data_IF_949701999297
#
_entry.id   IF_949701999297
#
_cell.length_a   1.000
_cell.length_b   1.000
_cell.length_c   1.000
_cell.angle_alpha   90.00
_cell.angle_beta   90.00
_cell.angle_gamma   90.00
#
_symmetry.space_group_name_H-M   'P 1'
#
loop_
_entity.id
_entity.type
_entity.pdbx_description
1 polymer ?
#
# COMPACT_ATOMS: atom_id res chain seq x y z
N UNK A 1 -15.87 25.01 -5.02
CA UNK A 1 -16.89 24.30 -5.46
C UNK A 1 -16.55 23.39 -6.25
N UNK A 2 -16.59 24.07 -8.21
CA UNK A 2 -16.66 23.52 -9.34
C UNK A 2 -15.34 22.62 -9.56
N UNK A 3 -14.30 23.35 -8.36
CA UNK A 3 -12.94 22.41 -8.79
C UNK A 3 -12.95 21.24 -8.00
N UNK A 4 -13.10 21.18 -6.81
CA UNK A 4 -12.94 19.96 -5.96
C UNK A 4 -14.48 19.21 -6.57
N UNK A 5 -15.44 19.38 -7.08
CA UNK A 5 -16.30 18.30 -8.10
C UNK A 5 -15.50 17.65 -8.62
N UNK A 6 -14.04 18.16 -9.24
CA UNK A 6 -12.94 16.65 -10.20
C UNK A 6 -12.75 16.00 -8.86
N UNK A 7 -12.81 14.14 -9.30
CA UNK A 7 -12.15 13.17 -8.32
C UNK A 7 -11.27 13.12 -8.00
N UNK A 8 -10.13 14.02 -8.81
CA UNK A 8 -8.77 13.89 -8.59
C UNK A 8 -8.14 14.86 -8.22
N UNK A 9 -9.05 15.97 -7.37
CA UNK A 9 -9.02 16.94 -6.47
C UNK A 9 -9.03 16.53 -5.01
N UNK A 10 -8.17 16.82 -4.06
CA UNK A 10 -8.39 16.51 -2.83
C UNK A 10 -9.27 17.80 -2.26
N UNK A 11 -8.28 18.87 -2.20
CA UNK A 11 -9.21 20.64 -1.56
C UNK A 11 -8.79 21.50 -2.81
N UNK A 12 -9.52 22.48 -2.71
CA UNK A 12 -9.17 23.55 -3.60
C UNK A 12 -9.00 24.65 -3.01
N UNK A 13 -8.51 25.75 -3.15
CA UNK A 13 -8.67 27.68 -2.21
C UNK A 13 -8.37 28.27 -3.55
N UNK A 14 -9.60 29.14 -3.51
CA UNK A 14 -9.42 30.07 -4.56
C UNK A 14 -9.73 31.52 -3.58
N UNK A 15 -8.66 32.44 -3.91
CA UNK A 15 -8.59 34.01 -3.21
C UNK A 15 -7.86 34.82 -4.25
N UNK A 16 -8.94 36.36 -3.81
CA UNK A 16 -8.51 37.26 -4.91
C UNK A 16 -6.92 37.67 -4.11
N UNK A 17 -5.58 38.14 -5.07
CA UNK A 17 -4.73 39.18 -4.73
C UNK A 17 -4.41 40.80 -4.67
N UNK A 18 -4.41 41.37 -4.14
CA UNK A 18 -4.35 42.69 -3.67
C UNK A 18 -4.36 42.89 -5.32
N UNK A 19 -3.27 42.62 -6.11
CA UNK A 19 -3.36 43.44 -7.72
C UNK A 19 -4.84 42.54 -8.17
N UNK A 20 -5.48 42.23 -7.59
CA UNK A 20 -6.83 41.49 -8.23
C UNK A 20 -6.87 40.28 -9.32
N UNK A 21 -5.32 39.60 -9.03
CA UNK A 21 -5.90 38.31 -9.42
C UNK A 21 -6.17 37.21 -8.77
N UNK A 22 -6.91 36.67 -9.91
CA UNK A 22 -7.83 35.38 -9.34
C UNK A 22 -6.36 34.05 -9.07
N UNK A 23 -6.35 33.58 -7.97
CA UNK A 23 -5.09 33.07 -7.80
C UNK A 23 -6.17 31.47 -7.12
N UNK A 24 -6.00 30.23 -7.96
CA UNK A 24 -6.62 28.44 -7.32
C UNK A 24 -5.00 28.09 -6.88
N UNK A 25 -5.68 27.25 -5.64
CA UNK A 25 -4.30 26.78 -4.93
C UNK A 25 -4.81 25.48 -4.91
N UNK A 26 -4.53 23.85 -5.49
CA UNK A 26 -4.75 22.78 -5.73
C UNK A 26 -3.86 21.71 -5.18
N UNK A 27 -4.79 21.00 -4.13
CA UNK A 27 -4.14 19.90 -3.90
C UNK A 27 -4.23 19.16 -4.46
N UNK A 28 -4.14 18.17 -5.32
CA UNK A 28 -4.49 16.47 -5.91
C UNK A 28 -4.58 15.65 -4.99
N UNK A 29 -5.51 14.61 -5.21
CA UNK A 29 -5.43 13.29 -4.24
C UNK A 29 -3.71 12.76 -5.06
N UNK A 30 -3.80 12.05 -3.96
CA UNK A 30 -2.36 10.74 -3.94
C UNK A 30 -2.71 9.69 -3.91
N UNK A 31 -2.67 8.58 -5.08
CA UNK A 31 -2.95 7.33 -4.64
C UNK A 31 -1.91 6.01 -3.93
N UNK A 32 -2.31 5.39 -3.29
CA UNK A 32 -1.29 5.14 -2.34
C UNK A 32 -1.00 3.07 -2.37
N UNK A 33 -2.99 2.95 -3.43
CA UNK A 33 -2.72 1.39 -3.64
C UNK A 33 -3.85 1.37 -5.22
N UNK A 34 -3.55 0.33 -5.95
CA UNK A 34 -3.82 0.03 -7.41
C UNK A 34 -5.06 -1.24 -7.07
N UNK A 35 -6.61 -0.77 -6.23
CA UNK A 35 -6.98 -2.35 -7.03
C UNK A 35 -7.49 -3.28 -8.21
N UNK A 36 -7.07 -4.22 -8.16
CA UNK A 36 -7.68 -4.84 -8.95
C UNK A 36 -8.64 -6.16 -8.89
N UNK A 37 -9.64 -5.99 -9.29
CA UNK A 37 -10.59 -6.72 -8.71
C UNK A 37 -11.57 -6.74 -9.96
N UNK A 38 -13.52 -7.07 -9.15
CA UNK A 38 -14.38 -6.80 -9.84
C UNK A 38 -14.27 -5.19 -10.55
N UNK A 39 -13.94 -4.79 -9.48
CA UNK A 39 -14.27 -3.07 -9.79
C UNK A 39 -12.63 -2.68 -9.76
N UNK A 40 -12.23 -1.83 -11.21
CA UNK A 40 -10.40 -1.37 -10.86
C UNK A 40 -10.65 0.07 -10.28
N UNK A 41 -9.94 0.59 -9.24
CA UNK A 41 -9.71 2.52 -8.86
C UNK A 41 -8.93 2.14 -8.60
N UNK A 42 -8.21 3.76 -7.69
CA UNK A 42 -7.32 3.57 -6.97
C UNK A 42 -7.70 4.21 -5.25
N UNK A 43 -7.09 3.59 -4.39
CA UNK A 43 -7.28 3.93 -2.94
C UNK A 43 -5.99 5.17 -2.19
N UNK A 44 -6.60 6.73 -2.32
CA UNK A 44 -5.85 7.59 -1.97
C UNK A 44 -5.31 7.55 -0.64
N UNK A 45 -4.66 8.58 -0.46
CA UNK A 45 -4.11 8.43 0.90
C UNK A 45 -5.48 8.86 2.25
N UNK A 46 -6.52 9.67 1.73
CA UNK A 46 -7.26 9.10 2.73
C UNK A 46 -8.47 8.07 2.77
N UNK A 47 -7.81 7.22 2.25
CA UNK A 47 -8.79 5.44 2.66
C UNK A 47 -9.52 5.71 1.09
N UNK A 48 -9.91 6.93 0.37
CA UNK A 48 -10.79 7.27 -0.29
C UNK A 48 -11.03 6.37 -2.07
N UNK A 49 -11.56 5.78 -2.36
CA UNK A 49 -11.72 5.71 -4.28
C UNK A 49 -11.63 6.47 -4.80
N UNK A 50 -10.82 6.86 -5.94
CA UNK A 50 -10.39 7.64 -7.30
C UNK A 50 -10.38 6.93 -8.10
N UNK A 51 -10.90 7.13 -9.18
CA UNK A 51 -10.85 6.62 -10.69
C UNK A 51 -9.25 6.33 -11.22
N UNK A 52 -9.17 5.61 -12.15
CA UNK A 52 -7.70 5.79 -13.56
C UNK A 52 -8.25 6.62 -14.07
N UNK A 53 -6.77 7.29 -14.25
CA UNK A 53 -6.51 8.74 -15.03
C UNK A 53 -6.17 8.03 -15.76
N UNK A 54 -6.22 8.53 -17.69
CA UNK A 54 -6.09 7.83 -19.12
C UNK A 54 -4.48 8.91 -19.30
N UNK A 55 -3.80 9.96 -18.46
CA UNK A 55 -3.11 10.70 -18.71
C UNK A 55 -2.02 9.95 -17.57
N UNK A 56 -1.80 9.12 -16.37
CA UNK A 56 -1.03 8.85 -15.20
C UNK A 56 -1.35 7.51 -14.98
N UNK A 57 -0.37 6.86 -14.69
CA UNK A 57 -0.55 5.00 -14.11
C UNK A 57 0.33 5.73 -12.75
N UNK A 58 -0.44 5.44 -11.61
CA UNK A 58 0.98 5.45 -10.14
C UNK A 58 1.78 4.17 -10.05
N UNK A 59 2.59 4.96 -9.58
CA UNK A 59 3.44 3.19 -9.23
C UNK A 59 3.25 3.16 -7.18
N UNK A 60 1.89 2.04 -7.66
CA UNK A 60 1.77 2.09 -5.85
C UNK A 60 1.47 0.40 -6.08
N UNK A 61 1.47 -0.17 -4.49
CA UNK A 61 1.21 -1.54 -4.51
C UNK A 61 -0.12 -2.18 -5.21
N UNK A 62 -0.24 -3.49 -5.59
CA UNK A 62 -1.25 -3.91 -6.55
C UNK A 62 -2.31 -4.93 -5.69
N UNK A 63 -3.42 -4.09 -5.43
CA UNK A 63 -4.46 -5.35 -4.75
C UNK A 63 -4.95 -5.96 -5.05
N UNK A 64 -5.23 -7.38 -5.27
CA UNK A 64 -5.81 -8.21 -5.48
C UNK A 64 -6.59 -9.49 -4.72
N UNK A 65 -7.49 -10.61 -5.02
CA UNK A 65 -8.07 -11.30 -4.21
C UNK A 65 -9.51 -10.78 -3.65
N UNK A 66 -9.72 -11.49 -2.62
CA UNK A 66 -11.10 -10.93 -2.33
C UNK A 66 -11.97 -9.53 -1.53
N UNK A 67 -11.76 -8.43 -2.63
CA UNK A 67 -11.67 -7.26 -2.32
C UNK A 67 -13.49 -7.28 -1.38
N UNK A 68 -13.53 -6.55 -0.36
CA UNK A 68 -14.78 -6.21 0.26
C UNK A 68 -14.45 -5.06 0.99
N UNK A 69 -15.67 -4.56 1.60
CA UNK A 69 -15.66 -3.30 2.46
C UNK A 69 -14.62 -3.44 3.53
N UNK A 70 -15.23 -4.07 4.29
CA UNK A 70 -14.13 -4.89 5.46
C UNK A 70 -12.55 -5.16 4.87
N UNK A 71 -12.22 -5.87 4.29
CA UNK A 71 -10.54 -6.19 3.56
C UNK A 71 -10.20 -4.76 3.03
N UNK A 72 -11.28 -4.16 2.68
CA UNK A 72 -10.45 -3.02 1.72
C UNK A 72 -10.36 -1.99 3.36
N UNK A 73 -10.58 -1.83 4.16
CA UNK A 73 -10.21 -1.10 5.41
C UNK A 73 -9.36 -1.68 6.08
N UNK A 74 -9.08 -2.80 6.40
CA UNK A 74 -7.92 -3.67 6.46
C UNK A 74 -6.63 -3.19 5.29
N UNK A 75 -6.97 -3.52 4.32
CA UNK A 75 -5.73 -3.14 3.12
C UNK A 75 -5.12 -1.72 3.39
N UNK A 76 -6.07 -0.48 3.52
CA UNK A 76 -5.91 0.76 3.76
C UNK A 76 -4.89 1.05 4.91
N UNK A 77 -5.62 0.38 5.58
CA UNK A 77 -4.40 0.33 7.16
C UNK A 77 -3.16 -0.09 6.45
N UNK A 78 -2.69 -1.24 5.92
CA UNK A 78 -1.54 -1.96 5.46
C UNK A 78 -0.67 -0.88 4.70
N UNK A 79 -1.58 -0.53 3.79
CA UNK A 79 -0.71 0.59 2.84
C UNK A 79 -0.47 1.88 3.55
N UNK A 80 -0.93 2.67 4.37
CA UNK A 80 -0.61 3.42 5.19
C UNK A 80 0.72 3.37 6.01
N UNK A 81 0.87 2.17 6.61
CA UNK A 81 1.84 1.72 7.00
C UNK A 81 3.11 1.24 6.26
N UNK A 82 2.54 0.66 4.97
CA UNK A 82 3.94 0.47 3.75
C UNK A 82 4.05 2.19 3.34
N UNK A 83 3.43 3.31 2.89
CA UNK A 83 3.56 4.27 2.77
C UNK A 83 4.55 5.15 3.12
N UNK A 84 4.23 4.83 4.64
CA UNK A 84 5.03 5.79 5.44
C UNK A 84 6.40 5.20 6.20
N UNK A 85 6.55 4.15 5.16
CA UNK A 85 8.12 3.33 5.33
C UNK A 85 8.62 3.61 4.25
N UNK A 86 9.45 3.76 3.91
CA UNK A 86 10.81 4.03 3.05
C UNK A 86 11.36 2.53 2.19
N UNK A 87 11.76 1.55 3.49
CA UNK A 87 11.69 0.35 2.58
C UNK A 87 11.14 -0.28 2.12
N UNK A 88 9.37 -0.29 2.70
CA UNK A 88 8.48 -0.58 2.28
C UNK A 88 7.71 -0.66 0.64
N UNK A 89 7.90 0.83 1.41
CA UNK A 89 7.45 1.70 -0.16
C UNK A 89 8.14 1.34 -0.89
N UNK A 90 9.42 0.77 -0.86
CA UNK A 90 10.58 0.33 -2.15
C UNK A 90 9.89 -0.84 -2.88
N UNK A 91 10.01 -1.46 -1.98
CA UNK A 91 9.93 -3.15 -2.14
C UNK A 91 8.47 -3.74 -2.28
N UNK A 92 7.64 -3.53 -1.55
CA UNK A 92 6.54 -4.25 -1.89
C UNK A 92 5.73 -3.60 -3.20
N UNK A 93 5.22 -4.33 -3.23
CA UNK A 93 4.32 -4.34 -4.95
C UNK A 93 3.02 -4.91 -5.26
N UNK A 94 2.82 -5.66 -4.22
CA UNK A 94 1.25 -5.72 -4.03
C UNK A 94 1.02 -6.31 -2.98
N UNK A 95 -0.05 -6.44 -2.67
CA UNK A 95 -1.36 -6.87 -1.44
C UNK A 95 -2.36 -7.79 -1.86
N UNK A 96 -1.84 -9.37 -2.02
CA UNK A 96 -2.87 -10.21 -1.85
C UNK A 96 -3.99 -11.08 -0.81
N UNK A 97 -5.36 -10.34 -0.72
CA UNK A 97 -6.22 -10.81 -0.43
C UNK A 97 -6.78 -12.02 -0.03
N UNK A 98 -6.68 -13.30 0.50
CA UNK A 98 -7.36 -14.44 0.39
C UNK A 98 -8.52 -14.64 0.99
N UNK A 99 -8.66 -13.88 2.09
CA UNK A 99 -9.81 -13.78 3.35
C UNK A 99 -9.76 -12.35 4.31
N UNK A 100 -10.36 -12.39 5.03
CA UNK A 100 -10.59 -11.33 6.35
C UNK A 100 -9.33 -11.70 7.04
N UNK A 101 -8.49 -10.91 7.33
CA UNK A 101 -6.93 -11.75 8.40
C UNK A 101 -6.22 -12.57 7.78
N UNK A 102 -5.94 -12.65 6.62
CA UNK A 102 -5.01 -13.37 5.70
C UNK A 102 -4.57 -12.46 4.22
N UNK A 103 -3.59 -11.45 5.05
CA UNK A 103 -2.80 -11.07 3.83
C UNK A 103 -1.65 -10.88 2.98
N UNK A 104 -1.65 -11.38 1.93
CA UNK A 104 -0.14 -11.75 1.64
C UNK A 104 0.54 -10.43 0.77
N UNK A 105 2.13 -10.20 1.08
CA UNK A 105 2.32 -9.10 0.61
C UNK A 105 3.75 -9.66 -0.73
N UNK A 106 3.58 -9.09 -1.87
CA UNK A 106 4.43 -9.22 -2.50
C UNK A 106 5.37 -8.50 -2.81
N UNK A 107 6.63 -9.15 -3.10
CA UNK A 107 8.49 -8.01 -2.88
C UNK A 107 8.41 -8.03 -4.48
N UNK A 108 9.02 -7.08 -4.37
CA UNK A 108 9.69 -6.29 -5.88
C UNK A 108 11.62 -7.36 -6.17
N UNK A 109 11.93 -7.23 -5.82
CA UNK A 109 13.09 -8.51 -5.94
C UNK A 109 13.64 -10.09 -5.47
N UNK A 110 12.27 -10.51 -4.73
CA UNK A 110 11.76 -11.73 -4.13
C UNK A 110 10.45 -12.57 -4.32
N UNK A 111 11.18 -13.47 -4.71
CA UNK A 111 9.95 -14.90 -5.25
C UNK A 111 9.32 -15.46 -4.34
N UNK A 112 9.99 -14.99 -2.71
CA UNK A 112 8.85 -15.29 -1.50
C UNK A 112 7.85 -14.61 -1.15
N UNK A 113 6.83 -14.92 -0.67
CA UNK A 113 5.24 -14.62 -0.50
C UNK A 113 5.46 -13.88 1.01
N UNK A 114 5.32 -12.77 1.39
CA UNK A 114 5.20 -12.88 3.00
C UNK A 114 3.51 -12.91 3.50
N UNK A 115 3.31 -13.69 4.42
CA UNK A 115 2.07 -14.06 5.52
C UNK A 115 2.21 -12.84 6.32
N UNK A 116 1.48 -11.68 5.66
CA UNK A 116 1.35 -10.98 7.55
C UNK A 116 0.09 -11.52 7.80
N UNK A 117 -0.87 -12.24 7.86
CA UNK A 117 -1.97 -12.57 8.61
C UNK A 117 -2.80 -11.62 8.63
N UNK A 118 -3.57 -10.90 10.05
CA UNK A 118 -4.39 -10.29 10.29
C UNK A 118 -3.61 -8.96 10.69
N UNK A 119 -4.25 -7.71 10.62
CA UNK A 119 -3.57 -6.55 10.74
C UNK A 119 -3.20 -5.64 12.06
N UNK A 120 -2.88 -6.49 12.63
CA UNK A 120 -2.55 -6.61 13.98
C UNK A 120 -0.79 -6.24 14.22
N UNK A 121 -0.47 -5.64 15.18
CA UNK A 121 1.27 -5.73 15.76
C UNK A 121 1.83 -5.08 14.34
N UNK A 122 1.58 -4.54 13.52
CA UNK A 122 1.93 -3.78 12.48
C UNK A 122 3.26 -3.82 12.20
N UNK A 123 3.62 -2.57 12.90
CA UNK A 123 4.94 -2.42 13.44
C UNK A 123 5.87 -2.92 13.92
N UNK A 124 5.80 -4.26 14.93
CA UNK A 124 6.55 -5.36 15.48
C UNK A 124 7.05 -5.93 14.49
N UNK A 125 5.63 -6.53 13.56
CA UNK A 125 5.71 -7.43 11.84
C UNK A 125 6.35 -7.10 11.35
N UNK A 126 6.74 -5.79 10.67
CA UNK A 126 7.35 -5.22 10.06
C UNK A 126 8.99 -5.01 10.72
N UNK A 127 9.26 -4.80 11.46
CA UNK A 127 10.45 -4.68 12.17
C UNK A 127 11.13 -5.70 12.34
N UNK A 128 10.57 -6.79 12.45
CA UNK A 128 11.05 -8.36 12.50
C UNK A 128 11.60 -8.72 11.30
N UNK A 129 10.20 -8.40 10.35
CA UNK A 129 10.88 -8.65 9.21
C UNK A 129 11.90 -7.79 8.37
N UNK A 130 12.19 -6.46 8.72
CA UNK A 130 13.64 -6.26 8.54
C UNK A 130 14.52 -6.71 8.69
N UNK A 131 14.65 -6.92 9.92
CA UNK A 131 15.98 -7.49 10.81
C UNK A 131 16.19 -8.80 10.07
N UNK A 132 14.83 -9.50 9.54
CA UNK A 132 15.18 -10.77 9.16
C UNK A 132 15.79 -11.10 7.57
N UNK A 133 15.20 -9.61 6.67
CA UNK A 133 15.52 -9.07 5.45
C UNK A 133 16.71 -8.87 5.58
N UNK A 134 17.70 -7.88 6.79
CA UNK A 134 19.17 -7.70 6.55
C UNK A 134 19.82 -8.90 6.75
N UNK A 135 19.53 -9.55 7.71
CA UNK A 135 20.22 -11.14 7.80
C UNK A 135 20.44 -11.92 6.44
N UNK A 136 19.03 -12.26 6.10
CA UNK A 136 19.11 -13.05 4.84
C UNK A 136 20.11 -12.33 3.96
N UNK A 137 19.75 -11.50 3.53
CA UNK A 137 20.19 -10.61 2.43
C UNK A 137 21.39 -10.57 2.74
N UNK A 138 22.32 -10.30 4.11
CA UNK A 138 24.10 -10.50 4.38
C UNK A 138 24.40 -12.11 4.22
N UNK A 139 23.59 -13.12 4.59
CA UNK A 139 24.23 -14.43 4.43
C UNK A 139 23.65 -14.67 2.98
N UNK A 140 23.35 -14.02 2.45
CA UNK A 140 22.75 -14.30 0.21
C UNK A 140 21.71 -15.48 0.78
N UNK A 141 20.94 -15.92 1.66
CA UNK A 141 20.07 -16.85 1.46
C UNK A 141 18.38 -16.24 0.99
N UNK A 142 17.77 -14.69 0.64
CA UNK A 142 16.95 -13.90 0.68
C UNK A 142 15.93 -15.08 -0.42
N UNK A 143 16.87 -16.14 -1.52
CA UNK A 143 16.18 -16.83 -2.56
C UNK A 143 15.92 -18.48 -2.35
N UNK A 144 16.27 -18.61 -0.66
CA UNK A 144 15.91 -20.27 -0.64
C UNK A 144 14.94 -20.04 -0.09
N UNK A 145 14.10 -19.40 0.52
CA UNK A 145 12.56 -19.21 1.10
C UNK A 145 11.28 -19.17 -0.16
N UNK A 146 10.15 -19.41 0.58
CA UNK A 146 9.36 -19.73 -0.45
C UNK A 146 8.34 -18.85 -0.02
N UNK A 147 8.19 -18.71 1.68
CA UNK A 147 7.25 -18.17 2.55
C UNK A 147 8.34 -17.72 3.79
N UNK A 148 7.53 -16.45 3.90
CA UNK A 148 7.70 -15.63 5.16
C UNK A 148 6.78 -15.44 6.08
N UNK A 149 6.53 -15.74 7.05
CA UNK A 149 5.17 -15.43 8.18
C UNK A 149 5.69 -14.76 9.39
N UNK A 150 4.88 -13.48 9.20
CA UNK A 150 5.10 -12.85 10.43
C UNK A 150 3.60 -13.06 11.23
N UNK A 151 2.68 -14.17 11.29
CA UNK A 151 1.44 -14.36 12.13
C UNK A 151 1.85 -14.89 13.44
N UNK A 152 2.93 -15.29 13.60
CA UNK A 152 3.50 -15.51 14.95
C UNK A 152 3.63 -14.34 15.86
N UNK A 153 3.46 -14.41 16.86
CA UNK A 153 4.07 -13.02 17.63
C UNK A 153 5.74 -13.44 18.66
N UNK A 154 6.81 -12.29 17.70
CA UNK A 154 7.82 -11.71 18.22
C UNK A 154 8.93 -13.13 17.24
N UNK A 155 8.15 -13.66 16.40
CA UNK A 155 9.36 -14.69 15.52
C UNK A 155 9.02 -14.63 13.92
N UNK A 156 9.47 -14.27 13.08
CA UNK A 156 9.34 -15.25 11.80
C UNK A 156 10.13 -16.23 11.23
N UNK A 157 8.46 -17.18 10.90
CA UNK A 157 8.72 -18.51 10.82
C UNK A 157 9.11 -18.24 9.14
N UNK A 158 9.62 -19.17 8.21
CA UNK A 158 10.26 -19.20 7.13
C UNK A 158 10.39 -20.66 6.53
N UNK A 159 9.80 -21.07 5.46
CA UNK A 159 9.51 -21.89 4.80
C UNK A 159 10.81 -21.83 3.59
N UNK A 160 11.19 -22.73 3.15
CA UNK A 160 12.31 -23.13 2.01
C UNK A 160 11.72 -23.60 0.79
N UNK A 161 12.59 -23.26 -0.26
CA UNK A 161 12.22 -23.88 -1.38
C UNK A 161 12.04 -25.21 -1.50
#
# INVERSE_FOLDING_TARGET
KAIEANEMVKSAQVYLTIDGELTSKIIQRKPIGRVEGESKFYLDDDGKRMPFSSNHSARVPIITGNVTGETLEDVYVILEFINNDSFLRKNVIGIHIEEKDDYKLKFRLNQFVVNLGAVNNLEEKFSNFKAFYAKANKDKTLEDFAVVSLEFNNQVVCTKI
#
